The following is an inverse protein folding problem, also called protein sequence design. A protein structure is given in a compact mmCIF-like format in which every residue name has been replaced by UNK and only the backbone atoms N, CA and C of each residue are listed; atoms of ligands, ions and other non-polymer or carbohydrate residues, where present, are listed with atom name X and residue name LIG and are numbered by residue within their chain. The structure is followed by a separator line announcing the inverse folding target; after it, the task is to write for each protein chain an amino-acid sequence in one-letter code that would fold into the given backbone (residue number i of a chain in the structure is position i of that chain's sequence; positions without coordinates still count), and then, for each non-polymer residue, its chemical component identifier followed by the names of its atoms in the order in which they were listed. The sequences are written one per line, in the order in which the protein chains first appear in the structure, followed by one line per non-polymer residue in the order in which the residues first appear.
data_IF_874499025365
#
_entry.id   IF_874499025365
#
_cell.length_a   1.000
_cell.length_b   1.000
_cell.length_c   1.000
_cell.angle_alpha   90.00
_cell.angle_beta   90.00
_cell.angle_gamma   90.00
#
_symmetry.space_group_name_H-M   'P 1'
#
loop_
_entity.id
_entity.type
_entity.pdbx_description
1 polymer ?
#
# COMPACT_ATOMS: atom_id res chain seq x y z
N UNK A 1 15.49 14.77 -34.18
CA UNK A 1 16.26 14.25 -33.27
C UNK A 1 16.46 15.19 -31.73
N UNK A 2 16.14 14.57 -30.15
CA UNK A 2 16.13 15.55 -29.47
C UNK A 2 17.64 15.99 -29.12
N UNK A 3 17.94 17.21 -29.01
CA UNK A 3 19.54 17.49 -28.46
C UNK A 3 19.89 16.83 -27.70
N UNK A 4 21.30 16.79 -28.19
CA UNK A 4 22.22 15.59 -27.05
C UNK A 4 22.52 16.53 -25.93
N UNK A 5 22.03 16.04 -24.91
CA UNK A 5 21.98 16.64 -23.79
C UNK A 5 23.17 16.13 -23.36
N UNK A 6 24.23 17.20 -23.06
CA UNK A 6 25.85 16.66 -22.57
C UNK A 6 25.35 16.45 -21.03
N UNK A 7 25.41 15.30 -20.10
CA UNK A 7 25.80 14.62 -19.48
C UNK A 7 26.99 14.99 -18.63
N UNK A 8 27.19 15.72 -17.23
CA UNK A 8 28.17 15.96 -16.57
C UNK A 8 29.02 14.77 -16.22
N UNK A 9 30.14 14.18 -16.21
CA UNK A 9 30.70 12.90 -15.70
C UNK A 9 31.20 13.37 -14.38
N UNK A 10 31.00 11.82 -13.87
CA UNK A 10 31.03 11.74 -12.10
C UNK A 10 32.17 12.03 -11.80
N UNK A 11 32.67 12.25 -10.25
CA UNK A 11 33.88 12.52 -9.77
C UNK A 11 35.11 11.79 -10.07
N UNK A 12 34.16 10.14 -10.15
CA UNK A 12 35.09 9.01 -10.26
C UNK A 12 35.88 8.96 -11.80
N UNK A 13 35.01 9.32 -12.93
CA UNK A 13 35.16 9.03 -14.42
C UNK A 13 36.08 10.76 -14.54
N UNK A 14 35.86 11.72 -13.62
CA UNK A 14 36.68 12.79 -13.81
C UNK A 14 38.49 12.61 -13.79
N UNK A 15 38.17 11.48 -12.57
CA UNK A 15 39.45 11.54 -11.41
C UNK A 15 40.16 10.64 -12.65
N UNK A 16 39.69 9.79 -13.16
CA UNK A 16 40.49 8.81 -14.23
C UNK A 16 40.68 9.22 -15.50
N UNK A 17 39.76 10.20 -15.83
CA UNK A 17 40.64 11.08 -17.05
C UNK A 17 41.60 12.03 -16.89
N UNK A 18 41.46 12.69 -15.54
CA UNK A 18 42.61 13.33 -15.28
C UNK A 18 44.00 12.65 -14.81
N UNK A 19 43.59 11.11 -14.24
CA UNK A 19 44.96 10.42 -13.93
C UNK A 19 45.74 9.97 -14.90
N UNK A 20 44.66 9.88 -16.55
CA UNK A 20 45.09 9.27 -17.45
C UNK A 20 46.02 10.80 -18.64
N UNK A 21 45.19 11.63 -18.49
CA UNK A 21 45.91 12.88 -18.78
C UNK A 21 47.21 13.54 -18.06
N UNK A 22 47.10 13.32 -16.71
CA UNK A 22 48.28 13.67 -15.74
C UNK A 22 49.12 12.71 -15.30
N UNK A 23 49.04 11.29 -15.85
CA UNK A 23 49.91 10.11 -15.28
C UNK A 23 51.35 10.80 -16.20
N UNK A 24 51.44 11.33 -17.44
CA UNK A 24 52.56 11.93 -17.66
C UNK A 24 53.17 13.39 -17.46
N UNK A 25 52.40 14.21 -16.60
CA UNK A 25 52.42 14.56 -15.96
C UNK A 25 52.20 15.57 -13.97
N UNK A 26 52.97 14.62 -13.72
CA UNK A 26 53.25 14.84 -12.27
C UNK A 26 54.12 16.58 -12.25
N UNK A 27 53.49 17.64 -12.10
CA UNK A 27 54.25 19.21 -13.03
C UNK A 27 55.71 18.87 -12.13
N UNK A 28 56.45 18.77 -13.01
CA UNK A 28 57.95 18.96 -12.13
C UNK A 28 58.04 20.60 -11.41
N UNK A 29 58.46 20.46 -10.35
CA UNK A 29 58.89 21.51 -9.44
C UNK A 29 59.40 22.78 -9.98
N UNK A 30 60.44 22.50 -11.11
CA UNK A 30 61.01 23.16 -11.94
C UNK A 30 60.18 24.03 -12.59
N UNK A 31 59.05 23.72 -12.86
CA UNK A 31 58.20 24.29 -14.19
C UNK A 31 57.38 25.59 -13.90
N UNK A 32 57.25 26.70 -14.34
CA UNK A 32 57.19 28.25 -14.52
C UNK A 32 55.95 28.21 -14.30
N UNK A 33 54.86 26.81 -14.36
CA UNK A 33 53.68 26.47 -14.59
C UNK A 33 53.00 26.10 -13.40
N UNK A 34 54.00 26.14 -11.69
CA UNK A 34 54.07 25.73 -10.79
C UNK A 34 53.43 26.63 -9.71
N UNK A 35 53.59 28.10 -10.00
CA UNK A 35 53.03 28.90 -9.30
C UNK A 35 51.95 29.81 -9.99
N UNK A 36 51.50 29.03 -11.17
CA UNK A 36 50.88 29.95 -11.50
C UNK A 36 49.04 29.85 -11.13
N UNK A 37 48.45 30.76 -10.51
CA UNK A 37 47.03 31.34 -9.84
C UNK A 37 46.01 30.78 -10.87
N UNK A 38 45.80 30.92 -12.39
CA UNK A 38 45.01 30.59 -13.17
C UNK A 38 44.97 29.38 -13.42
N UNK A 39 45.75 28.97 -13.69
CA UNK A 39 46.07 27.37 -14.36
C UNK A 39 45.58 26.84 -12.60
N UNK A 40 46.20 26.75 -11.53
CA UNK A 40 45.54 26.59 -10.15
C UNK A 40 44.10 26.44 -9.94
N UNK A 41 43.21 27.95 -10.15
CA UNK A 41 42.13 27.87 -10.16
C UNK A 41 41.69 27.00 -11.38
N UNK A 42 41.40 26.71 -12.95
CA UNK A 42 41.15 25.89 -13.27
C UNK A 42 40.88 24.70 -13.18
N UNK A 43 41.67 24.07 -12.70
CA UNK A 43 41.99 22.30 -11.91
C UNK A 43 41.33 22.50 -11.05
N UNK A 44 41.52 23.16 -10.42
CA UNK A 44 40.14 22.91 -9.00
C UNK A 44 38.69 22.78 -8.97
N UNK A 45 38.14 23.86 -10.19
CA UNK A 45 36.91 23.98 -10.36
C UNK A 45 36.52 22.55 -11.18
N UNK A 46 37.10 21.82 -12.17
CA UNK A 46 36.49 20.78 -13.16
C UNK A 46 36.98 19.60 -12.37
N UNK A 47 37.32 19.55 -11.35
CA UNK A 47 37.54 18.40 -10.31
C UNK A 47 36.84 17.90 -9.60
N UNK A 48 35.91 18.62 -8.96
CA UNK A 48 34.52 18.37 -7.90
C UNK A 48 33.63 18.16 -8.89
N UNK A 49 32.42 16.98 -8.60
CA UNK A 49 30.82 17.13 -8.96
C UNK A 49 30.37 16.92 -7.90
N UNK A 50 29.09 17.68 -7.70
CA UNK A 50 28.02 17.75 -6.71
C UNK A 50 26.94 17.69 -7.31
N UNK A 51 26.18 16.92 -6.94
CA UNK A 51 24.46 16.75 -7.55
C UNK A 51 24.14 18.06 -7.56
N UNK A 52 23.56 18.47 -8.25
CA UNK A 52 22.81 19.77 -8.50
C UNK A 52 21.37 20.03 -7.49
N UNK A 53 21.06 21.05 -7.28
CA UNK A 53 19.74 21.34 -6.10
C UNK A 53 18.67 20.67 -7.06
N UNK A 54 17.57 20.19 -6.07
CA UNK A 54 16.71 19.73 -7.07
C UNK A 54 15.42 20.63 -6.42
N UNK A 55 14.65 21.23 -6.96
CA UNK A 55 13.25 22.25 -5.77
C UNK A 55 12.34 21.41 -5.77
N UNK A 56 12.33 19.86 -6.10
CA UNK A 56 11.02 18.95 -5.27
C UNK A 56 11.22 18.85 -4.16
N UNK A 57 12.67 18.70 -3.80
CA UNK A 57 13.32 18.36 -2.23
C UNK A 57 13.87 19.77 -1.73
N UNK A 58 13.55 20.79 -0.99
CA UNK A 58 13.56 21.98 -0.44
C UNK A 58 14.23 21.43 0.84
N UNK A 59 14.13 20.20 1.68
CA UNK A 59 14.55 20.40 2.70
C UNK A 59 15.97 19.22 2.64
N UNK A 60 16.71 19.82 4.10
CA UNK A 60 17.67 19.38 4.66
C UNK A 60 18.18 17.60 4.45
N UNK A 61 16.69 17.02 4.60
CA UNK A 61 16.66 15.70 4.81
C UNK A 61 16.56 14.75 3.06
N UNK A 62 17.66 14.34 2.64
CA UNK A 62 17.89 13.98 1.88
C UNK A 62 17.49 12.70 0.93
N UNK A 63 16.29 12.12 2.48
CA UNK A 63 15.94 10.52 1.96
C UNK A 63 15.23 10.31 0.88
N UNK A 64 14.55 10.90 0.73
CA UNK A 64 12.97 11.08 -0.18
C UNK A 64 13.84 11.32 -1.57
N UNK A 65 15.02 12.43 -1.67
CA UNK A 65 15.53 12.71 -2.46
C UNK A 65 16.30 10.99 -3.33
N UNK A 66 16.79 10.39 -2.64
CA UNK A 66 17.81 9.47 -2.90
C UNK A 66 16.77 8.21 -3.42
N UNK A 67 15.92 8.10 -2.35
CA UNK A 67 14.35 7.36 -3.35
C UNK A 67 14.00 7.76 -4.51
N UNK A 68 14.14 8.60 -5.05
CA UNK A 68 12.96 9.18 -6.12
C UNK A 68 14.41 9.04 -7.34
N UNK A 69 15.65 9.68 -6.75
CA UNK A 69 16.22 9.61 -7.89
C UNK A 69 16.65 7.75 -8.38
N UNK A 70 17.05 7.15 -7.54
CA UNK A 70 17.11 5.74 -7.81
C UNK A 70 16.32 4.82 -8.58
N UNK A 71 14.74 5.34 -8.58
CA UNK A 71 13.33 4.97 -9.23
C UNK A 71 13.47 5.74 -10.50
N UNK A 72 13.79 7.15 -10.50
CA UNK A 72 13.87 7.52 -12.00
C UNK A 72 14.94 6.85 -13.13
N UNK A 73 15.93 6.27 -12.22
CA UNK A 73 17.48 5.62 -13.05
C UNK A 73 16.43 4.36 -13.67
N UNK A 74 15.87 3.50 -13.19
CA UNK A 74 15.45 2.16 -13.46
C UNK A 74 14.41 2.39 -13.96
N UNK A 75 13.35 3.71 -14.05
CA UNK A 75 12.44 4.07 -14.77
C UNK A 75 12.83 4.26 -16.23
N UNK A 76 13.45 5.27 -16.37
CA UNK A 76 14.73 6.27 -17.66
C UNK A 76 14.63 4.69 -18.19
N UNK A 77 15.80 3.76 -17.94
CA UNK A 77 16.55 2.32 -18.53
C UNK A 77 15.27 1.84 -19.44
N UNK A 78 14.26 1.39 -18.30
CA UNK A 78 12.88 1.09 -18.99
C UNK A 78 12.30 1.57 -19.98
N UNK A 79 12.07 2.95 -20.31
CA UNK A 79 11.37 3.76 -21.10
C UNK A 79 12.07 4.03 -22.10
N UNK A 80 13.56 4.42 -22.18
CA UNK A 80 14.43 4.73 -22.78
C UNK A 80 15.42 3.81 -23.50
N UNK A 81 15.37 2.47 -22.73
CA UNK A 81 16.40 1.50 -23.27
C UNK A 81 17.81 1.97 -22.42
N UNK A 82 18.58 0.94 -22.23
CA UNK A 82 19.39 1.22 -21.52
C UNK A 82 20.88 2.05 -21.89
N UNK A 83 20.79 2.21 -23.22
CA UNK A 83 21.78 3.29 -24.19
C UNK A 83 21.23 4.32 -24.27
N UNK A 84 20.48 5.36 -23.76
CA UNK A 84 19.76 6.75 -23.26
C UNK A 84 21.12 7.15 -22.15
N UNK A 85 21.58 7.83 -23.01
CA UNK A 85 23.13 8.69 -22.05
C UNK A 85 22.41 9.42 -21.18
N UNK A 86 20.74 10.40 -21.22
CA UNK A 86 20.30 11.17 -20.21
C UNK A 86 20.06 10.31 -19.20
N UNK A 87 20.39 9.17 -19.07
CA UNK A 87 19.99 8.01 -17.48
C UNK A 87 20.46 8.10 -16.47
N UNK A 88 21.89 8.20 -17.38
CA UNK A 88 23.53 8.23 -16.34
C UNK A 88 23.75 9.24 -15.43
N UNK A 89 22.67 10.85 -15.76
CA UNK A 89 22.65 11.83 -15.25
C UNK A 89 21.65 11.09 -13.61
N UNK A 90 20.45 10.19 -13.44
CA UNK A 90 20.04 9.76 -12.39
C UNK A 90 21.18 9.23 -11.67
N UNK A 91 21.75 8.25 -12.41
CA UNK A 91 22.84 7.00 -11.86
C UNK A 91 23.75 8.46 -10.58
N UNK A 92 24.56 9.01 -11.72
CA UNK A 92 25.00 9.66 -10.90
C UNK A 92 24.93 10.69 -9.51
N UNK A 93 23.68 11.29 -9.88
CA UNK A 93 22.95 11.72 -8.81
C UNK A 93 22.45 10.89 -7.53
N UNK A 94 21.83 9.53 -7.61
CA UNK A 94 21.57 8.96 -6.51
C UNK A 94 22.95 8.30 -5.80
N UNK A 95 24.29 7.70 -6.59
CA UNK A 95 25.28 7.12 -6.09
C UNK A 95 26.18 8.37 -5.33
N UNK A 96 25.83 9.51 -5.27
CA UNK A 96 26.88 10.63 -5.02
C UNK A 96 26.38 10.75 -3.37
N UNK A 97 25.14 10.53 -3.12
CA UNK A 97 24.79 11.26 -1.86
C UNK A 97 23.84 10.13 -1.13
N UNK A 98 23.26 8.85 -1.70
CA UNK A 98 23.00 7.77 -0.72
C UNK A 98 23.66 6.70 -0.64
N UNK A 99 23.18 6.39 0.50
CA UNK A 99 24.13 5.36 1.23
C UNK A 99 24.44 4.05 0.18
N UNK A 100 25.31 3.51 0.45
CA UNK A 100 26.24 2.18 -0.36
C UNK A 100 24.72 1.18 0.27
N UNK A 101 24.45 0.75 1.42
CA UNK A 101 23.72 -0.02 1.91
C UNK A 101 21.89 0.29 1.68
N UNK A 102 21.73 0.98 1.12
CA UNK A 102 20.30 1.30 0.99
C UNK A 102 20.28 0.99 -0.63
N UNK A 103 21.26 1.26 -1.44
CA UNK A 103 21.44 0.87 -2.80
C UNK A 103 21.05 -0.83 -3.15
N UNK A 104 22.41 -1.36 -2.44
CA UNK A 104 22.62 -2.71 -2.33
C UNK A 104 21.09 -3.57 -2.02
N UNK A 105 20.47 -3.04 -0.62
CA UNK A 105 19.41 -3.35 -0.05
C UNK A 105 17.82 -3.68 -1.32
N UNK A 106 17.94 -2.21 -2.09
CA UNK A 106 16.95 -1.86 -3.44
C UNK A 106 17.23 -3.00 -4.14
N UNK A 107 18.69 -2.92 -4.68
CA UNK A 107 19.02 -3.94 -5.74
C UNK A 107 18.04 -5.64 -5.70
N UNK A 108 18.73 -6.12 -3.92
CA UNK A 108 18.28 -7.17 -3.28
C UNK A 108 16.56 -7.08 -4.12
N UNK A 109 16.29 -6.01 -3.68
CA UNK A 109 14.61 -6.40 -3.26
C UNK A 109 14.38 -6.55 -4.76
N UNK A 110 14.78 -5.36 -5.75
CA UNK A 110 14.35 -5.71 -7.25
C UNK A 110 14.65 -7.26 -7.80
N UNK A 111 15.88 -7.88 -7.47
CA UNK A 111 16.15 -9.37 -7.98
C UNK A 111 15.29 -10.29 -7.28
N UNK A 112 14.51 -9.98 -6.23
CA UNK A 112 13.54 -10.95 -5.55
C UNK A 112 11.84 -10.38 -5.91
N UNK A 113 11.85 -9.50 -6.95
CA UNK A 113 10.28 -8.52 -7.10
C UNK A 113 9.66 -8.13 -6.31
N UNK A 114 9.91 -8.21 -5.03
CA UNK A 114 9.83 -7.58 -3.73
C UNK A 114 9.55 -5.98 -3.46
N UNK A 115 9.92 -5.26 -4.69
CA UNK A 115 10.54 -3.56 -4.42
C UNK A 115 9.01 -3.03 -4.26
N UNK A 116 9.08 -2.33 -3.75
CA UNK A 116 7.59 -1.27 -3.22
C UNK A 116 7.49 -0.15 -4.88
N UNK A 117 8.34 0.17 -5.62
CA UNK A 117 8.08 0.98 -6.43
C UNK A 117 7.91 0.75 -7.98
N UNK A 118 7.32 0.79 -8.78
CA UNK A 118 6.81 0.47 -10.08
C UNK A 118 7.80 1.56 -11.37
N UNK A 119 9.05 0.64 -11.97
CA UNK A 119 9.44 1.22 -12.93
C UNK A 119 8.75 1.50 -14.21
N UNK A 120 8.09 0.18 -14.14
CA UNK A 120 6.95 0.41 -15.67
C UNK A 120 5.75 1.54 -15.54
N UNK A 121 5.91 2.76 -16.05
CA UNK A 121 4.55 2.73 -16.73
C UNK A 121 4.53 3.25 -18.30
N UNK A 122 3.11 2.70 -18.42
CA UNK A 122 2.60 2.73 -19.91
C UNK A 122 2.86 1.86 -21.12
N UNK A 123 2.32 0.57 -21.04
CA UNK A 123 1.70 -0.23 -22.08
C UNK A 123 1.06 0.97 -22.90
N UNK A 124 1.01 1.14 -23.64
CA UNK A 124 0.28 1.71 -24.46
C UNK A 124 -0.80 0.30 -25.07
N UNK A 125 -2.08 0.26 -24.77
CA UNK A 125 -2.92 -0.45 -25.58
C UNK A 125 -3.80 0.31 -26.17
N UNK A 126 -2.93 0.40 -27.72
CA UNK A 126 -3.97 1.23 -28.79
C UNK A 126 -5.28 0.62 -28.75
N UNK A 127 -6.41 0.53 -27.63
CA UNK A 127 -7.37 1.08 -28.02
C UNK A 127 -7.58 2.13 -26.21
N UNK A 128 -8.40 3.46 -26.38
CA UNK A 128 -9.01 4.01 -25.87
C UNK A 128 -8.22 4.33 -24.92
N UNK A 129 -7.72 6.11 -25.09
CA UNK A 129 -8.05 7.23 -23.68
C UNK A 129 -9.11 6.85 -22.61
N UNK A 130 -8.72 6.08 -22.18
CA UNK A 130 -9.64 6.33 -20.43
C UNK A 130 -8.32 6.33 -19.44
N UNK A 131 -8.31 7.24 -18.44
CA UNK A 131 -7.84 7.10 -17.85
C UNK A 131 -8.28 5.85 -16.52
N UNK A 132 -7.03 4.49 -16.93
CA UNK A 132 -7.02 3.71 -15.85
C UNK A 132 -6.23 3.72 -14.56
N UNK A 133 -7.04 3.64 -13.48
CA UNK A 133 -6.03 2.90 -12.56
C UNK A 133 -5.33 2.39 -12.77
N UNK A 134 -3.86 2.17 -12.46
CA UNK A 134 -3.07 1.24 -12.67
C UNK A 134 -3.32 -0.39 -12.37
N UNK A 135 -3.19 -0.73 -12.40
CA UNK A 135 -3.56 -2.77 -12.44
C UNK A 135 -2.91 -2.90 -11.10
N UNK A 136 -2.59 -2.16 -10.40
CA UNK A 136 -1.95 -2.96 -8.94
C UNK A 136 -2.99 -2.37 -8.09
N UNK A 137 -3.82 -1.01 -8.33
CA UNK A 137 -5.26 -1.19 -7.52
C UNK A 137 -6.15 -2.01 -7.70
N UNK A 138 -6.33 -2.56 -9.17
CA UNK A 138 -7.16 -3.79 -9.31
C UNK A 138 -6.87 -4.93 -8.32
N UNK A 139 -8.42 -5.42 -7.98
CA UNK A 139 -8.61 -6.62 -7.01
C UNK A 139 -8.57 -7.71 -8.43
N UNK A 140 -7.79 -8.48 -8.52
CA UNK A 140 -8.31 -9.46 -9.67
C UNK A 140 -9.46 -9.96 -9.37
N UNK A 141 -10.09 -10.50 -10.22
CA UNK A 141 -11.38 -11.02 -10.31
C UNK A 141 -11.87 -12.34 -10.00
N UNK A 142 -11.00 -13.15 -9.84
CA UNK A 142 -10.69 -14.29 -8.66
C UNK A 142 -10.89 -14.00 -7.10
N UNK A 143 -9.97 -12.76 -6.45
CA UNK A 143 -10.07 -12.69 -5.50
C UNK A 143 -11.39 -11.77 -5.11
N UNK A 144 -11.99 -11.34 -5.81
CA UNK A 144 -13.43 -10.71 -5.58
C UNK A 144 -14.53 -11.60 -5.96
N UNK A 145 -14.47 -12.69 -6.70
CA UNK A 145 -15.27 -13.94 -6.18
C UNK A 145 -14.93 -14.56 -5.19
N UNK A 146 -13.55 -14.77 -4.65
CA UNK A 146 -13.50 -15.32 -3.28
C UNK A 146 -14.36 -14.60 -2.54
N UNK A 147 -14.48 -13.50 -2.15
CA UNK A 147 -14.62 -12.35 -1.38
C UNK A 147 -16.28 -12.46 -1.24
N UNK A 148 -17.13 -12.35 -2.32
CA UNK A 148 -18.41 -12.76 -2.74
C UNK A 148 -18.83 -14.01 -2.57
N UNK A 149 -18.26 -14.98 -2.65
CA UNK A 149 -18.37 -16.20 -2.06
C UNK A 149 -18.80 -16.62 -0.20
N UNK A 150 -17.94 -15.81 0.61
CA UNK A 150 -17.54 -15.15 1.75
C UNK A 150 -19.04 -14.56 2.27
N UNK A 151 -20.18 -13.76 1.63
CA UNK A 151 -20.60 -12.95 2.20
C UNK A 151 -22.18 -13.78 2.00
N UNK A 152 -22.14 -15.26 1.17
CA UNK A 152 -23.28 -15.75 1.61
C UNK A 152 -23.09 -16.61 2.94
N UNK A 153 -24.28 -16.52 3.79
CA UNK A 153 -24.48 -17.18 4.60
C UNK A 153 -24.57 -19.03 4.32
N UNK A 154 -23.61 -19.80 5.43
CA UNK A 154 -23.56 -21.30 4.57
C UNK A 154 -22.08 -21.48 4.31
N UNK A 155 -21.48 -20.59 3.11
CA UNK A 155 -20.30 -20.60 2.61
C UNK A 155 -19.01 -20.38 4.04
N UNK A 156 -19.23 -19.46 4.32
CA UNK A 156 -18.21 -19.24 5.42
C UNK A 156 -17.36 -20.45 6.47
N UNK A 157 -16.18 -20.47 6.24
CA UNK A 157 -15.94 -21.39 7.40
C UNK A 157 -16.23 -21.28 8.56
N UNK A 158 -16.31 -22.10 9.59
CA UNK A 158 -17.17 -21.98 11.27
C UNK A 158 -15.70 -22.29 11.81
N UNK A 159 -15.41 -21.17 12.37
CA UNK A 159 -14.45 -21.14 13.50
C UNK A 159 -14.91 -21.43 15.07
N UNK A 160 -14.80 -22.86 15.54
CA UNK A 160 -14.96 -22.48 16.74
C UNK A 160 -15.07 -21.40 18.01
N UNK A 161 -13.56 -20.91 17.79
CA UNK A 161 -13.14 -19.75 18.48
C UNK A 161 -14.45 -18.91 18.61
N UNK A 162 -14.81 -18.48 17.49
CA UNK A 162 -15.40 -16.84 17.00
C UNK A 162 -17.23 -17.04 16.92
N UNK A 163 -17.90 -16.61 17.80
CA UNK A 163 -18.91 -17.04 17.95
C UNK A 163 -19.65 -16.23 16.26
N UNK A 164 -19.12 -15.58 16.00
CA UNK A 164 -19.62 -14.61 15.04
C UNK A 164 -19.62 -15.43 13.28
N UNK A 165 -19.02 -16.48 13.25
CA UNK A 165 -18.76 -17.06 12.55
C UNK A 165 -19.78 -18.38 12.13
N UNK A 166 -20.39 -18.91 13.45
CA UNK A 166 -21.58 -19.37 13.44
C UNK A 166 -22.47 -19.51 12.82
N UNK A 167 -23.53 -20.54 12.73
CA UNK A 167 -24.68 -20.23 11.73
C UNK A 167 -25.59 -19.28 12.58
N UNK A 168 -26.60 -19.14 12.16
CA UNK A 168 -27.41 -18.10 12.89
C UNK A 168 -28.84 -19.13 13.89
N UNK A 169 -28.72 -20.56 13.77
CA UNK A 169 -29.32 -21.47 14.79
C UNK A 169 -28.69 -21.48 15.57
N UNK A 170 -27.13 -21.77 15.00
CA UNK A 170 -26.29 -21.75 16.78
C UNK A 170 -25.94 -20.48 17.42
N UNK A 171 -25.95 -19.43 17.15
CA UNK A 171 -25.73 -18.09 17.71
C UNK A 171 -26.79 -18.04 18.21
N UNK A 172 -28.46 -18.03 17.90
CA UNK A 172 -29.48 -17.95 18.76
C UNK A 172 -29.44 -18.59 20.17
N UNK A 173 -28.85 -19.91 19.73
CA UNK A 173 -29.17 -21.27 21.03
C UNK A 173 -27.63 -21.03 21.66
N UNK A 174 -26.53 -20.56 21.62
CA UNK A 174 -25.54 -19.68 22.19
C UNK A 174 -25.78 -18.92 23.07
N UNK A 175 -26.57 -17.78 22.45
CA UNK A 175 -27.22 -16.44 23.17
C UNK A 175 -28.09 -16.13 24.38
N UNK A 176 -28.93 -17.48 23.88
CA UNK A 176 -30.14 -18.01 25.11
C UNK A 176 -29.41 -18.76 26.14
N UNK A 177 -28.69 -19.89 25.81
CA UNK A 177 -27.86 -20.43 27.14
C UNK A 177 -26.61 -19.64 27.73
N UNK A 178 -26.26 -18.57 27.19
CA UNK A 178 -25.66 -17.67 27.86
C UNK A 178 -26.50 -17.00 28.88
N UNK A 179 -27.70 -16.34 28.41
CA UNK A 179 -28.09 -15.33 29.08
C UNK A 179 -28.69 -16.26 30.06
N UNK A 180 -29.25 -17.44 29.79
CA UNK A 180 -29.93 -18.70 31.15
C UNK A 180 -28.94 -18.82 32.31
N UNK A 181 -27.72 -19.35 31.54
CA UNK A 181 -26.40 -19.04 32.42
C UNK A 181 -26.26 -17.89 33.34
N UNK A 182 -26.22 -16.62 32.83
CA UNK A 182 -25.83 -15.63 33.25
C UNK A 182 -26.87 -15.24 34.49
N UNK A 183 -28.25 -15.52 33.95
CA UNK A 183 -29.96 -14.94 34.80
C UNK A 183 -29.69 -15.86 35.97
N UNK A 184 -29.35 -17.60 35.79
CA UNK A 184 -29.25 -18.11 37.30
C UNK A 184 -28.22 -17.87 37.83
N UNK A 185 -27.20 -17.26 37.87
CA UNK A 185 -25.90 -17.11 37.89
C UNK A 185 -26.42 -15.42 39.25
N UNK A 186 -26.80 -14.63 38.58
CA UNK A 186 -27.28 -13.42 38.97
C UNK A 186 -28.60 -13.88 40.00
N UNK A 187 -29.21 -14.57 39.91
CA UNK A 187 -30.19 -15.20 40.74
C UNK A 187 -30.14 -16.17 42.18
N UNK A 188 -28.69 -16.69 41.93
CA UNK A 188 -28.05 -17.60 43.11
C UNK A 188 -27.44 -16.80 43.66
N UNK A 189 -26.40 -15.95 43.28
CA UNK A 189 -25.44 -14.31 44.14
C UNK A 189 -26.79 -13.62 45.23
N UNK A 190 -28.67 -13.26 44.39
CA UNK A 190 -29.35 -12.96 44.82
C UNK A 190 -29.57 -13.25 46.30
N UNK A 191 -30.09 -14.20 45.91
CA UNK A 191 -30.77 -15.41 46.71
C UNK A 191 -29.65 -16.18 48.03
N UNK A 192 -28.42 -15.60 47.73
CA UNK A 192 -27.01 -16.47 48.44
C UNK A 192 -27.57 -18.05 48.42
N UNK A 193 -27.44 -18.42 46.97
CA UNK A 193 -27.72 -20.05 47.12
C UNK A 193 -26.56 -20.10 46.49
N UNK A 194 -25.91 -21.22 46.61
CA UNK A 194 -24.47 -22.04 46.19
C UNK A 194 -25.09 -22.40 44.50
N UNK A 195 -23.77 -22.02 43.40
CA UNK A 195 -24.36 -22.55 42.66
C UNK A 195 -25.03 -23.55 42.20
N UNK A 196 -24.54 -24.90 43.03
CA UNK A 196 -25.22 -26.27 41.75
C UNK A 196 -26.08 -26.41 43.28
N UNK A 197 -26.88 -25.35 43.68
CA UNK A 197 -28.28 -25.70 44.46
C UNK A 197 -29.23 -26.05 42.77
N UNK A 198 -30.20 -26.84 43.25
CA UNK A 198 -31.11 -27.24 42.03
C UNK A 198 -30.68 -27.25 40.37
N UNK A 199 -29.58 -28.07 40.49
CA UNK A 199 -28.47 -28.07 38.97
C UNK A 199 -29.37 -28.71 38.52
N UNK A 200 -30.07 -29.58 38.24
CA UNK A 200 -30.86 -30.60 37.32
C UNK A 200 -32.25 -29.79 36.76
N UNK A 201 -33.03 -29.33 37.13
CA UNK A 201 -34.41 -28.25 36.62
C UNK A 201 -33.64 -27.13 36.54
N UNK A 202 -32.41 -26.53 36.40
CA UNK A 202 -31.58 -25.43 35.46
C UNK A 202 -31.07 -25.83 34.52
N UNK A 203 -30.34 -27.39 34.56
CA UNK A 203 -29.97 -27.84 32.98
C UNK A 203 -30.76 -28.07 32.17
N UNK A 204 -32.44 -28.62 32.99
CA UNK A 204 -33.56 -28.52 31.94
C UNK A 204 -33.88 -27.51 31.54
N UNK A 205 -33.86 -26.49 32.04
CA UNK A 205 -34.16 -24.91 31.66
C UNK A 205 -33.32 -24.68 30.45
N UNK A 206 -31.71 -24.63 30.81
CA UNK A 206 -30.72 -24.54 29.69
C UNK A 206 -30.69 -24.73 28.31
N UNK A 207 -31.11 -26.28 28.43
CA UNK A 207 -31.84 -27.11 27.41
C UNK A 207 -33.56 -26.32 26.50
N UNK A 208 -33.97 -26.66 27.27
CA UNK A 208 -35.28 -25.96 26.43
C UNK A 208 -34.90 -23.94 25.63
N UNK A 209 -34.59 -23.16 26.81
CA UNK A 209 -34.08 -22.17 26.02
C UNK A 209 -33.35 -22.08 25.18
N UNK A 210 -32.10 -22.64 25.21
CA UNK A 210 -31.11 -23.24 24.34
C UNK A 210 -32.27 -24.06 23.10
N UNK A 211 -32.70 -24.75 22.94
CA UNK A 211 -34.10 -25.05 21.99
C UNK A 211 -34.58 -24.02 21.30
N UNK A 212 -35.45 -23.28 22.21
CA UNK A 212 -35.99 -21.95 21.65
C UNK A 212 -34.84 -20.65 21.28
N UNK A 213 -33.92 -20.77 21.54
CA UNK A 213 -33.03 -20.19 20.83
C UNK A 213 -32.56 -20.42 19.46
N UNK A 214 -32.38 -21.39 19.43
CA UNK A 214 -31.70 -22.72 17.91
C UNK A 214 -33.06 -22.44 17.42
N UNK A 215 -34.89 -22.35 17.92
CA UNK A 215 -35.42 -22.28 16.61
C UNK A 215 -36.11 -21.04 16.17
N UNK A 216 -35.93 -20.10 17.50
CA UNK A 216 -36.01 -18.65 16.41
C UNK A 216 -34.65 -18.23 15.41
N UNK A 217 -33.66 -18.76 15.40
CA UNK A 217 -32.28 -18.31 15.25
C UNK A 217 -32.62 -19.14 13.99
N UNK A 218 -33.93 -20.44 13.22
CA UNK A 218 -33.66 -21.14 12.38
C UNK A 218 -34.61 -20.29 11.14
N UNK A 219 -35.50 -19.84 12.01
CA UNK A 219 -36.91 -19.11 11.18
C UNK A 219 -36.06 -18.00 10.70
N UNK A 220 -35.30 -17.08 11.69
CA UNK A 220 -34.53 -15.81 11.21
C UNK A 220 -33.54 -16.05 9.97
N UNK A 221 -32.85 -17.28 9.95
CA UNK A 221 -32.07 -18.02 8.67
C UNK A 221 -32.90 -17.55 7.61
N UNK A 222 -33.91 -18.83 7.53
CA UNK A 222 -35.40 -18.90 6.61
C UNK A 222 -35.44 -17.31 6.17
N UNK A 223 -36.14 -16.59 6.30
CA UNK A 223 -36.33 -15.38 6.73
C UNK A 223 -35.68 -14.54 5.86
N UNK A 224 -34.41 -14.68 5.99
CA UNK A 224 -32.98 -14.10 5.21
C UNK A 224 -33.15 -14.92 4.12
N UNK A 225 -33.13 -15.85 4.02
CA UNK A 225 -33.00 -17.27 2.44
C UNK A 225 -33.60 -16.69 1.81
N UNK A 226 -35.14 -16.51 2.12
CA UNK A 226 -36.30 -16.12 0.99
C UNK A 226 -36.43 -14.30 0.95
N UNK A 227 -35.34 -13.49 1.52
CA UNK A 227 -35.37 -11.93 1.50
C UNK A 227 -34.08 -12.07 0.41
N UNK A 228 -33.25 -12.85 0.57
CA UNK A 228 -31.96 -12.52 -0.59
C UNK A 228 -32.56 -13.14 -1.81
N UNK A 229 -32.96 -14.40 -1.85
CA UNK A 229 -33.52 -15.03 -2.62
C UNK A 229 -34.33 -13.82 -3.76
N UNK A 230 -35.12 -13.50 -3.16
CA UNK A 230 -35.81 -12.42 -3.65
C UNK A 230 -35.32 -11.16 -4.68
N UNK A 231 -34.09 -10.28 -3.40
CA UNK A 231 -33.41 -9.71 -3.80
C UNK A 231 -32.51 -10.09 -5.29
N UNK A 232 -32.16 -11.30 -4.79
CA UNK A 232 -31.15 -11.78 -6.20
C UNK A 232 -31.85 -12.01 -7.46
N UNK A 233 -33.14 -12.28 -7.26
CA UNK A 233 -34.29 -12.73 -8.58
C UNK A 233 -34.37 -10.93 -9.11
N UNK A 234 -34.52 -9.96 -8.38
CA UNK A 234 -35.27 -8.66 -8.92
C UNK A 234 -33.78 -7.93 -9.03
N UNK A 235 -33.22 -8.35 -8.71
CA UNK A 235 -31.42 -8.06 -9.69
C UNK A 235 -31.04 -8.51 -11.06
N UNK A 236 -31.45 -9.88 -10.99
CA UNK A 236 -31.29 -10.42 -12.40
C UNK A 236 -32.72 -9.87 -13.36
N UNK A 237 -33.59 -9.47 -12.94
CA UNK A 237 -34.74 -9.08 -13.61
C UNK A 237 -34.71 -7.58 -14.27
N UNK A 238 -33.80 -6.65 -13.28
CA UNK A 238 -34.05 -5.13 -13.81
C UNK A 238 -32.43 -5.66 -13.95
N UNK A 239 -31.67 -5.59 -14.54
CA UNK A 239 -29.89 -5.47 -14.89
C UNK A 239 -29.75 -3.29 -14.98
N UNK A 240 -30.56 -2.84 -15.45
CA UNK A 240 -30.73 -1.32 -16.15
C UNK A 240 -30.58 -0.95 -14.54
N UNK A 241 -31.54 -1.35 -13.40
CA UNK A 241 -31.52 -0.58 -12.29
C UNK A 241 -30.30 -0.66 -11.72
N UNK A 242 -29.38 -1.31 -11.56
CA UNK A 242 -28.15 -1.78 -11.05
C UNK A 242 -26.49 -1.91 -11.80
N UNK A 243 -26.80 -0.81 -12.62
CA UNK A 243 -25.78 -0.72 -13.89
C UNK A 243 -24.38 0.29 -13.27
N UNK A 244 -24.78 0.42 -12.03
CA UNK A 244 -23.60 0.98 -11.39
C UNK A 244 -22.28 -0.34 -10.86
N UNK A 245 -22.91 -1.16 -10.49
CA UNK A 245 -22.74 -2.36 -9.96
C UNK A 245 -21.68 -2.78 -11.22
N UNK A 246 -21.66 -3.11 -11.99
CA UNK A 246 -20.86 -3.35 -13.20
C UNK A 246 -19.35 -2.52 -12.81
N UNK A 247 -19.64 -1.29 -12.67
CA UNK A 247 -18.21 -0.79 -12.46
C UNK A 247 -17.61 -0.87 -11.06
N UNK A 248 -17.14 -1.89 -10.70
CA UNK A 248 -16.24 -2.02 -9.63
C UNK A 248 -15.22 -1.94 -9.23
N UNK A 249 -14.31 -0.81 -10.12
CA UNK A 249 -13.37 -0.06 -9.75
C UNK A 249 -13.69 1.25 -9.19
N UNK A 250 -15.10 1.75 -9.27
CA UNK A 250 -15.08 3.49 -9.24
C UNK A 250 -14.40 4.24 -9.90
N UNK A 251 -14.52 5.38 -9.85
CA UNK A 251 -13.67 6.87 -10.34
C UNK A 251 -12.25 7.14 -9.50
N UNK A 252 -11.30 7.04 -9.92
CA UNK A 252 -10.06 7.65 -9.47
C UNK A 252 -10.34 8.62 -8.60
N UNK A 253 -9.79 9.06 -7.17
CA UNK A 253 -9.54 10.40 -6.75
C UNK A 253 -9.56 11.31 -7.12
N UNK A 254 -8.57 11.05 -8.37
CA UNK A 254 -8.26 12.64 -9.09
C UNK A 254 -9.10 13.09 -10.03
N UNK A 255 -10.13 12.21 -10.28
CA UNK A 255 -11.27 12.90 -10.60
C UNK A 255 -12.63 13.18 -9.69
N UNK A 256 -12.59 12.80 -8.41
CA UNK A 256 -13.25 13.05 -7.50
C UNK A 256 -12.67 14.50 -6.50
N UNK A 257 -13.25 15.52 -6.44
CA UNK A 257 -13.49 16.87 -5.95
C UNK A 257 -14.22 16.45 -5.00
N UNK A 258 -13.49 16.21 -3.78
CA UNK A 258 -14.61 16.33 -2.52
C UNK A 258 -14.00 17.31 -1.19
N UNK A 259 -15.32 18.33 -1.08
CA UNK A 259 -15.02 19.20 0.03
C UNK A 259 -13.83 18.78 1.29
N UNK A 260 -12.98 19.48 0.88
CA UNK A 260 -12.07 19.41 2.37
C UNK A 260 -12.56 20.36 4.10
N UNK A 261 -12.74 19.60 4.50
CA UNK A 261 -13.31 20.36 5.51
C UNK A 261 -12.53 20.44 6.59
N UNK A 262 -11.29 21.54 7.06
CA UNK A 262 -10.29 21.83 7.91
C UNK A 262 -10.48 21.12 9.25
N UNK A 263 -10.41 20.61 10.20
CA UNK A 263 -10.34 20.66 11.42
C UNK A 263 -9.67 21.12 12.27
N UNK A 264 -10.29 22.65 12.08
CA UNK A 264 -9.32 23.56 13.44
C UNK A 264 -9.61 23.25 14.61
N UNK A 265 -8.40 23.18 15.41
CA UNK A 265 -8.57 23.20 16.70
C UNK A 265 -8.98 24.68 17.05
N UNK A 266 -9.96 24.65 17.78
CA UNK A 266 -10.41 26.38 18.14
C UNK A 266 -9.10 26.48 18.85
N UNK A 267 -8.47 27.39 18.71
CA UNK A 267 -7.39 28.01 19.71
C UNK A 267 -8.41 28.77 20.33
N UNK A 268 -7.95 28.46 21.93
CA UNK A 268 -8.56 28.99 22.91
C UNK A 268 -7.89 30.32 23.21
N UNK A 269 -8.47 31.77 22.86
CA UNK A 269 -7.74 33.13 23.11
C UNK A 269 -7.84 32.94 24.84
N UNK A 270 -6.22 32.70 25.31
CA UNK A 270 -5.78 33.35 26.33
C UNK A 270 -6.25 34.79 26.49
N UNK A 271 -7.27 35.06 27.14
CA UNK A 271 -6.89 36.67 27.08
C UNK A 271 -6.19 36.67 28.56
#
# INVERSE_FOLDING_TARGET
MPAEVKVPDTFYERLQKYQQEFSSALRHPDSPDWFNKDLNEKMKKDLLWAAPYDARFPQVRKQRQCFAYYVDFHRCNELMGKDYKPCKFFQNVYKDFCPNFWIEKWDELIEEGRFPAKFDQWFYDDKCILWLMADSTRVPPEEIERRERFLRAGLREVNLMDPFTWPHRMQGAGVMAGLTLLSGHMYNVWNKKPYYFAIVPRLCALAVLSALGYGAGALREHHYRTRDALVQHYIQLHPEDFDHFNDRNGRPFSQILLPWYPRRTQYTKYN
#
